data_IF_831885359363
#
_entry.id   IF_831885359363
#
_cell.length_a   1.000
_cell.length_b   1.000
_cell.length_c   1.000
_cell.angle_alpha   90.00
_cell.angle_beta   90.00
_cell.angle_gamma   90.00
#
_symmetry.space_group_name_H-M   'P 1'
#
loop_
_entity.id
_entity.type
_entity.pdbx_description
1 polymer ?
#
# COMPACT_ATOMS: atom_id res chain seq x y z
N UNK A 1 10.13 32.03 -6.23
CA UNK A 1 10.07 31.10 -5.02
C UNK A 1 8.15 30.94 -4.70
N UNK A 2 7.33 30.36 -5.49
CA UNK A 2 6.23 30.43 -5.42
C UNK A 2 5.84 29.11 -4.14
N UNK A 3 5.37 28.84 -3.40
CA UNK A 3 5.15 28.15 -2.97
C UNK A 3 3.51 27.40 -2.98
N UNK A 4 3.74 26.41 -3.55
CA UNK A 4 2.72 25.31 -4.19
C UNK A 4 1.06 25.33 -3.30
N UNK A 5 0.52 26.28 -3.96
CA UNK A 5 -0.99 25.99 -2.91
C UNK A 5 -1.40 24.81 -3.11
N UNK A 6 -1.09 23.70 -2.74
CA UNK A 6 -2.22 22.41 -2.64
C UNK A 6 -3.81 22.74 -2.84
N UNK A 7 -4.47 22.34 -3.79
CA UNK A 7 -5.77 22.76 -4.04
C UNK A 7 -6.35 21.68 -2.86
N UNK A 8 -7.75 22.06 -1.65
CA UNK A 8 -8.15 21.52 -1.39
C UNK A 8 -8.81 20.18 -1.96
N UNK A 9 -8.62 18.80 -1.10
CA UNK A 9 -9.46 17.82 -1.36
C UNK A 9 -11.32 18.05 -1.37
N UNK A 10 -11.63 18.07 -2.42
CA UNK A 10 -12.51 18.08 -2.96
C UNK A 10 -13.52 16.29 -2.87
N UNK A 11 -14.39 15.95 -1.85
CA UNK A 11 -14.89 14.84 -2.02
C UNK A 11 -15.26 14.00 -0.57
N UNK A 12 -15.95 15.26 0.67
CA UNK A 12 -16.56 14.63 1.77
C UNK A 12 -17.55 13.95 0.98
N UNK A 13 -17.89 12.36 0.53
CA UNK A 13 -19.06 11.65 0.80
C UNK A 13 -18.86 10.55 2.24
N UNK A 14 -19.59 10.91 3.16
CA UNK A 14 -19.42 9.99 4.59
C UNK A 14 -19.75 8.33 4.12
N UNK A 15 -18.80 7.82 4.01
CA UNK A 15 -19.19 6.29 4.00
C UNK A 15 -19.91 6.30 5.75
N UNK A 16 -21.41 5.37 5.75
CA UNK A 16 -22.09 5.54 6.72
C UNK A 16 -21.19 4.01 7.12
N UNK A 17 -21.25 4.31 8.86
CA UNK A 17 -20.63 3.65 9.96
C UNK A 17 -21.47 2.10 10.25
N UNK A 18 -20.49 0.92 9.56
CA UNK A 18 -21.31 -0.14 10.02
C UNK A 18 -19.94 -0.87 10.80
N UNK A 19 -20.22 -0.97 11.85
CA UNK A 19 -20.16 -1.55 13.46
C UNK A 19 -18.86 -2.01 13.63
N UNK A 20 -17.97 -1.87 14.79
CA UNK A 20 -16.68 -2.26 15.28
C UNK A 20 -16.66 -3.66 15.76
N UNK A 21 -15.67 -4.41 15.69
CA UNK A 21 -14.79 -4.92 16.25
C UNK A 21 -13.59 -4.72 16.68
N UNK A 22 -13.10 -4.18 17.73
CA UNK A 22 -11.52 -3.69 18.26
C UNK A 22 -11.58 -2.35 18.98
N UNK A 23 -12.06 -2.82 19.81
CA UNK A 23 -11.95 -0.95 20.99
C UNK A 23 -10.39 -1.25 20.89
N UNK A 24 -9.73 -0.12 20.73
CA UNK A 24 -8.33 0.05 20.26
C UNK A 24 -8.14 1.03 21.83
N UNK A 25 -7.30 -0.13 22.88
CA UNK A 25 -6.28 0.37 24.05
C UNK A 25 -5.44 0.62 23.66
N UNK A 26 -4.86 1.31 23.77
CA UNK A 26 -3.19 1.31 23.82
C UNK A 26 -2.17 0.59 23.46
N UNK A 27 -1.90 0.92 22.25
CA UNK A 27 -0.93 1.19 21.05
C UNK A 27 -1.45 1.17 19.91
N UNK A 28 -0.93 1.93 19.10
CA UNK A 28 -1.13 2.56 17.95
C UNK A 28 -1.70 1.20 16.80
N UNK A 29 -2.46 0.41 17.35
CA UNK A 29 -3.12 -0.56 16.12
C UNK A 29 -3.34 0.23 14.95
N UNK A 30 -3.03 0.34 13.59
CA UNK A 30 -3.20 0.45 12.07
C UNK A 30 -4.79 -0.22 12.40
N UNK A 31 -5.67 0.34 12.04
CA UNK A 31 -6.94 0.70 11.36
C UNK A 31 -6.26 -0.46 9.87
N UNK A 32 -7.22 -1.47 10.20
CA UNK A 32 -6.68 -2.77 8.92
C UNK A 32 -8.00 -3.60 8.68
N UNK A 33 -8.69 -3.65 7.37
CA UNK A 33 -10.16 -4.27 7.14
C UNK A 33 -9.74 -5.76 7.60
N UNK A 34 -10.33 -6.63 7.31
CA UNK A 34 -10.69 -8.22 7.30
C UNK A 34 -9.78 -9.06 5.85
N UNK A 35 -9.49 -7.53 5.35
CA UNK A 35 -8.72 -8.15 3.33
C UNK A 35 -7.14 -8.11 3.81
N UNK A 36 -7.05 -6.65 4.84
CA UNK A 36 -5.66 -6.01 5.24
C UNK A 36 -5.40 -5.15 4.30
N UNK A 37 -6.24 -4.55 4.58
CA UNK A 37 -6.41 -2.67 3.69
C UNK A 37 -5.93 -1.91 5.18
N UNK A 38 -5.31 -0.99 4.77
CA UNK A 38 -5.19 0.15 5.39
C UNK A 38 -6.30 1.20 5.95
N UNK A 39 -7.40 1.34 6.44
CA UNK A 39 -8.41 2.49 6.45
C UNK A 39 -7.74 3.71 7.55
N UNK A 40 -7.23 4.28 6.14
CA UNK A 40 -6.80 5.90 7.42
C UNK A 40 -6.87 6.53 5.52
N UNK A 41 -7.08 7.71 5.51
CA UNK A 41 -7.46 8.70 4.32
C UNK A 41 -6.31 9.26 3.63
N UNK A 42 -5.21 8.68 3.65
CA UNK A 42 -3.77 9.03 3.16
C UNK A 42 -2.88 8.04 2.92
N UNK A 43 -4.14 6.77 2.73
CA UNK A 43 -3.35 5.05 2.23
C UNK A 43 -4.23 5.03 1.42
N UNK A 44 -4.08 4.88 -0.19
CA UNK A 44 -5.21 4.91 -0.96
C UNK A 44 -4.98 3.51 -1.67
N UNK A 45 -6.10 3.32 -2.19
CA UNK A 45 -6.53 1.68 -2.50
C UNK A 45 -6.41 2.30 -4.37
N UNK A 46 -6.99 3.00 -4.69
CA UNK A 46 -6.97 3.33 -6.12
C UNK A 46 -5.64 4.93 -6.46
N UNK A 47 -5.52 4.63 -8.05
CA UNK A 47 -5.41 6.42 -8.61
C UNK A 47 -6.50 7.00 -8.40
N UNK A 48 -5.89 8.42 -8.66
CA UNK A 48 -7.27 9.39 -9.09
C UNK A 48 -7.54 8.93 -10.27
N UNK A 49 -6.85 8.21 -11.02
CA UNK A 49 -7.67 7.51 -11.99
C UNK A 49 -8.36 6.49 -12.54
N UNK A 50 -8.64 6.01 -10.95
CA UNK A 50 -9.53 5.04 -10.49
C UNK A 50 -9.36 3.37 -10.53
N UNK A 51 -7.90 3.32 -11.36
CA UNK A 51 -7.48 2.60 -11.08
C UNK A 51 -7.04 1.80 -9.94
N UNK A 52 -7.47 0.52 -9.50
CA UNK A 52 -7.38 -0.56 -8.17
C UNK A 52 -5.89 0.11 -7.99
N UNK A 53 -4.90 -0.60 -6.83
CA UNK A 53 -3.57 -0.69 -6.57
C UNK A 53 -3.21 -1.74 -6.34
N UNK A 54 -3.98 -2.34 -4.99
CA UNK A 54 -3.88 -4.06 -4.94
C UNK A 54 -3.74 -4.50 -6.47
N UNK A 55 -2.54 -5.45 -6.13
CA UNK A 55 -2.16 -6.79 -7.02
C UNK A 55 -1.84 -7.94 -6.70
N UNK A 56 -2.92 -8.62 -6.60
CA UNK A 56 -2.78 -10.03 -5.76
C UNK A 56 -1.73 -10.92 -6.55
N UNK A 57 -0.83 -10.73 -7.73
CA UNK A 57 -0.01 -10.96 -8.02
C UNK A 57 1.42 -11.02 -7.66
N UNK A 58 1.23 -9.85 -6.73
CA UNK A 58 2.72 -10.08 -6.13
C UNK A 58 2.53 -10.60 -4.60
N UNK A 59 1.87 -10.95 -4.32
CA UNK A 59 1.52 -11.88 -3.00
C UNK A 59 1.57 -12.95 -3.45
N UNK A 60 2.30 -13.63 -2.14
CA UNK A 60 2.83 -14.71 -1.77
C UNK A 60 2.53 -15.75 -0.65
N UNK A 61 3.88 -16.13 -0.01
CA UNK A 61 3.31 -17.29 1.73
C UNK A 61 2.78 -16.08 2.58
N UNK A 62 2.54 -16.77 3.85
CA UNK A 62 2.21 -16.48 4.70
C UNK A 62 3.36 -15.57 5.60
N UNK A 63 3.17 -14.43 6.23
CA UNK A 63 3.81 -13.38 6.64
C UNK A 63 3.00 -13.26 8.31
N UNK A 64 3.40 -14.55 9.18
CA UNK A 64 2.72 -14.33 10.84
C UNK A 64 3.47 -13.27 11.72
N UNK A 65 4.74 -12.56 10.88
CA UNK A 65 5.37 -11.87 11.66
C UNK A 65 5.80 -10.85 11.05
N UNK A 66 5.78 -9.67 11.33
CA UNK A 66 6.60 -8.44 10.54
C UNK A 66 7.75 -7.96 11.52
N UNK A 67 9.12 -8.79 11.08
CA UNK A 67 10.34 -8.16 11.82
C UNK A 67 11.21 -6.75 11.36
N UNK A 68 10.82 -6.05 10.47
CA UNK A 68 10.98 -4.80 10.01
C UNK A 68 10.88 -4.35 8.71
N UNK A 69 11.08 -3.08 8.11
CA UNK A 69 10.89 -2.49 7.13
C UNK A 69 11.87 -2.32 6.38
N UNK A 70 11.78 -2.66 4.91
CA UNK A 70 12.31 -2.34 4.00
C UNK A 70 11.71 -1.20 3.04
N UNK A 71 12.37 -0.64 2.23
CA UNK A 71 12.44 0.81 1.78
C UNK A 71 13.49 0.75 0.40
N UNK A 72 13.10 0.97 -0.53
CA UNK A 72 13.72 0.35 -1.67
C UNK A 72 12.88 1.76 -2.74
N UNK A 73 13.61 2.28 -3.71
CA UNK A 73 12.99 3.18 -4.38
C UNK A 73 12.84 2.13 -6.09
N UNK A 74 11.72 2.31 -6.79
CA UNK A 74 11.37 1.66 -7.96
C UNK A 74 11.93 2.09 -9.25
N UNK A 75 12.87 3.22 -9.42
CA UNK A 75 13.39 3.54 -9.96
C UNK A 75 12.37 3.86 -11.79
N UNK A 76 11.00 3.90 -11.29
CA UNK A 76 9.86 3.77 -12.41
C UNK A 76 9.80 5.61 -12.71
N UNK A 77 9.68 5.75 -14.17
CA UNK A 77 9.03 7.14 -14.19
C UNK A 77 7.55 7.92 -13.59
N UNK A 78 6.58 6.46 -12.71
CA UNK A 78 5.49 6.43 -13.19
C UNK A 78 4.83 5.72 -12.50
N UNK A 79 4.35 5.56 -11.28
CA UNK A 79 3.14 4.76 -10.23
C UNK A 79 2.60 3.86 -11.51
N UNK A 80 2.36 4.07 -12.93
CA UNK A 80 1.40 3.74 -13.55
C UNK A 80 2.03 2.38 -14.19
N UNK A 81 3.60 2.66 -14.50
CA UNK A 81 4.71 1.87 -14.88
C UNK A 81 4.59 1.01 -14.03
N UNK A 82 4.74 1.27 -12.10
CA UNK A 82 4.85 0.14 -11.37
C UNK A 82 4.30 -0.93 -11.53
N UNK A 83 2.68 -0.54 -11.20
CA UNK A 83 1.36 -0.85 -11.22
C UNK A 83 1.56 -1.81 -12.41
N UNK A 84 1.69 -1.22 -13.75
CA UNK A 84 1.81 -2.12 -15.02
C UNK A 84 2.49 -3.82 -14.62
N UNK A 85 4.06 -3.25 -13.99
CA UNK A 85 4.72 -4.10 -13.55
C UNK A 85 4.15 -5.49 -12.44
N UNK A 86 3.29 -5.10 -11.19
CA UNK A 86 3.08 -5.77 -10.75
C UNK A 86 2.08 -6.04 -10.68
N UNK A 87 1.66 -6.00 -11.89
CA UNK A 87 0.45 -7.08 -12.69
C UNK A 87 0.71 -7.98 -13.55
N UNK A 88 2.01 -8.05 -13.61
CA UNK A 88 2.40 -9.54 -14.53
C UNK A 88 2.54 -10.71 -13.19
N UNK A 89 2.43 -11.57 -14.01
CA UNK A 89 2.62 -12.83 -13.44
C UNK A 89 3.78 -13.36 -12.68
N UNK A 90 4.01 -13.83 -11.44
CA UNK A 90 5.23 -14.01 -10.30
C UNK A 90 5.88 -12.59 -10.46
N UNK A 91 5.25 -11.76 -10.73
CA UNK A 91 6.35 -10.41 -10.43
C UNK A 91 6.72 -9.92 -9.50
N UNK A 92 7.80 -9.08 -9.29
CA UNK A 92 8.19 -8.97 -7.71
C UNK A 92 7.57 -6.95 -7.47
N UNK A 93 7.41 -6.92 -6.48
CA UNK A 93 6.43 -5.89 -5.20
C UNK A 93 6.85 -5.60 -4.11
N UNK A 94 6.09 -4.71 -3.82
CA UNK A 94 6.03 -3.97 -2.06
C UNK A 94 4.36 -4.06 -2.24
N UNK A 95 4.54 -4.26 -0.46
CA UNK A 95 3.33 -4.37 0.04
C UNK A 95 2.30 -1.77 -0.29
N UNK A 96 3.75 -1.34 -0.14
CA UNK A 96 2.91 -0.38 -0.31
C UNK A 96 3.88 0.37 -1.26
N UNK A 97 3.63 1.80 -2.21
CA UNK A 97 4.16 2.35 -3.19
C UNK A 97 3.91 3.77 -2.83
N UNK A 98 5.09 4.44 -2.79
CA UNK A 98 5.00 5.93 -2.82
C UNK A 98 4.81 7.05 -3.76
N UNK A 99 4.63 7.42 -4.70
CA UNK A 99 4.74 8.36 -5.44
C UNK A 99 5.43 9.16 -4.88
N UNK A 100 5.76 9.93 -6.36
CA UNK A 100 6.68 11.09 -6.57
C UNK A 100 6.64 12.49 -5.51
N UNK A 101 5.28 12.40 -5.42
CA UNK A 101 4.38 13.60 -4.61
C UNK A 101 4.44 13.39 -3.52
N UNK A 102 4.39 11.95 -2.74
CA UNK A 102 3.84 11.99 -1.17
C UNK A 102 2.91 10.53 -1.28
N UNK A 103 2.07 10.45 -2.20
CA UNK A 103 1.05 9.68 -2.29
C UNK A 103 1.27 8.36 -1.99
N UNK A 104 0.61 7.90 -1.45
CA UNK A 104 0.93 6.38 -0.75
C UNK A 104 -0.20 5.24 -1.33
N UNK A 105 0.12 4.29 -1.67
CA UNK A 105 -1.01 3.48 -2.79
C UNK A 105 0.09 2.25 -1.97
N UNK A 106 -1.36 1.74 -0.96
CA UNK A 106 -1.41 -0.33 -0.65
C UNK A 106 -1.38 -0.73 -1.72
N UNK A 107 -0.51 -1.60 -2.47
CA UNK A 107 -0.60 -2.67 -3.35
C UNK A 107 -0.54 -4.06 -2.79
N UNK A 108 -0.50 -4.07 -2.07
CA UNK A 108 -0.94 -5.90 -1.33
C UNK A 108 -1.64 -5.70 0.01
N UNK A 109 -1.88 -6.99 0.07
CA UNK A 109 -2.45 -7.24 1.89
C UNK A 109 -1.49 -7.07 2.95
N UNK A 110 -1.55 -6.78 4.13
CA UNK A 110 -1.13 -6.73 5.25
C UNK A 110 -1.40 -7.73 6.13
N UNK A 111 -2.63 -8.63 6.17
CA UNK A 111 -3.27 -9.17 6.93
C UNK A 111 -2.13 -10.88 6.94
N UNK A 112 -2.22 -11.95 7.88
CA UNK A 112 -1.23 -12.80 7.83
C UNK A 112 -1.75 -14.43 7.92
N UNK A 113 -3.10 -14.62 7.30
CA UNK A 113 -3.94 -15.75 7.24
C UNK A 113 -4.89 -16.09 6.22
N UNK A 114 -4.53 -15.88 5.28
CA UNK A 114 -5.58 -16.08 3.63
C UNK A 114 -4.54 -16.35 2.28
N UNK A 115 -3.54 -17.16 2.28
CA UNK A 115 -3.33 -17.19 1.27
C UNK A 115 -2.48 -16.56 0.67
N UNK A 116 -2.27 -15.17 0.84
CA UNK A 116 -1.62 -14.28 -0.33
C UNK A 116 -0.81 -13.09 0.40
N UNK A 117 0.45 -13.49 1.47
CA UNK A 117 0.53 -12.37 2.71
C UNK A 117 2.46 -12.39 2.58
N UNK A 118 3.20 -12.68 1.49
CA UNK A 118 4.71 -11.78 1.50
C UNK A 118 4.65 -11.08 0.21
N UNK A 119 5.42 -9.94 -0.06
CA UNK A 119 5.52 -9.53 -0.99
C UNK A 119 7.19 -10.12 -1.37
N UNK A 120 7.31 -10.24 -2.44
CA UNK A 120 8.90 -10.59 -2.84
C UNK A 120 9.66 -9.16 -3.26
N UNK A 121 10.53 -8.68 -3.22
CA UNK A 121 10.73 -7.29 -3.75
C UNK A 121 12.15 -7.20 -4.73
N UNK A 122 12.03 -6.74 -5.31
CA UNK A 122 13.24 -6.69 -6.66
C UNK A 122 13.92 -5.65 -5.90
N UNK A 123 15.08 -6.05 -4.82
CA UNK A 123 16.16 -5.45 -4.45
C UNK A 123 17.10 -5.74 -5.16
N UNK A 124 17.10 -5.33 -6.27
CA UNK A 124 19.05 -5.20 -7.38
C UNK A 124 19.32 -4.20 -6.51
N UNK A 125 20.58 -4.67 -6.06
CA UNK A 125 21.56 -3.60 -5.46
C UNK A 125 20.96 -3.25 -3.77
N UNK A 126 20.77 -4.22 -2.84
CA UNK A 126 21.18 -4.03 -1.30
C UNK A 126 22.86 -3.84 -0.87
N UNK A 127 23.62 -3.15 -1.40
CA UNK A 127 25.21 -3.08 -0.78
C UNK A 127 24.78 -2.88 0.59
N UNK A 128 24.80 -3.42 1.73
CA UNK A 128 24.78 -2.86 3.05
C UNK A 128 25.65 -1.54 3.28
N UNK A 129 25.06 -0.99 3.48
CA UNK A 129 26.39 0.83 3.93
C UNK A 129 26.81 -0.19 5.02
#
# INVERSE_FOLDING_TARGET
>A
MARDARPPLAGQQQATAATAKGAATGASQLNIDDKGHVQHERVLLKTAAGRETISPKIERMEMPKVNGLIIYQTQSPSVNSTLNSYAQDKANGAHFLIDKDGTIYQTASLNPYAGRRAVQSHAQDLKAV
#
